data_IF_957822009937
#
_entry.id   IF_957822009937
#
_cell.length_a   1.000
_cell.length_b   1.000
_cell.length_c   1.000
_cell.angle_alpha   90.00
_cell.angle_beta   90.00
_cell.angle_gamma   90.00
#
_symmetry.space_group_name_H-M   'P 1'
#
loop_
_entity.id
_entity.type
_entity.pdbx_description
1 polymer ?
#
# COMPACT_ATOMS: atom_id res chain seq x y z
N UNK A 1 22.96 12.63 15.43
CA UNK A 1 23.25 11.76 14.72
C UNK A 1 22.45 11.54 13.33
N UNK A 2 22.83 11.69 12.34
CA UNK A 2 22.45 11.04 11.02
C UNK A 2 21.48 9.62 10.80
N UNK A 3 20.66 8.89 10.34
CA UNK A 3 19.70 8.15 9.56
C UNK A 3 19.51 8.08 8.69
N UNK A 4 19.97 6.98 7.54
CA UNK A 4 20.01 6.53 5.84
C UNK A 4 18.43 5.94 6.38
N UNK A 5 17.68 6.63 5.10
CA UNK A 5 16.36 6.43 4.65
C UNK A 5 16.96 5.32 3.30
N UNK A 6 16.09 4.03 3.25
CA UNK A 6 16.93 3.16 2.22
C UNK A 6 15.66 3.13 1.20
N UNK A 7 15.34 3.22 0.04
CA UNK A 7 14.32 2.85 -0.51
C UNK A 7 14.94 1.80 -1.52
N UNK A 8 13.81 0.72 -0.96
CA UNK A 8 13.72 -0.72 -2.13
C UNK A 8 13.42 -1.25 -3.26
N UNK A 9 13.38 -1.98 -4.14
CA UNK A 9 12.87 -2.02 -5.47
C UNK A 9 12.36 -3.63 -5.18
N UNK A 10 11.62 -3.69 -5.55
CA UNK A 10 11.11 -5.39 -5.61
C UNK A 10 10.40 -5.74 -7.17
N UNK A 11 11.28 -6.74 -7.67
CA UNK A 11 10.74 -7.02 -9.37
C UNK A 11 9.16 -7.93 -9.32
N UNK A 12 8.64 -7.78 -9.74
CA UNK A 12 7.72 -8.71 -9.48
C UNK A 12 7.70 -9.89 -9.89
N UNK A 13 8.30 -10.43 -10.60
CA UNK A 13 8.63 -11.89 -10.40
C UNK A 13 9.57 -12.61 -9.59
N UNK A 14 9.69 -12.18 -8.52
CA UNK A 14 10.67 -12.36 -7.62
C UNK A 14 9.72 -14.00 -7.13
N UNK A 15 10.94 -14.83 -6.60
CA UNK A 15 10.41 -16.02 -5.64
C UNK A 15 10.08 -16.36 -4.17
N UNK A 16 9.08 -16.36 -3.30
CA UNK A 16 8.87 -16.74 -2.14
C UNK A 16 9.96 -17.35 -1.39
N UNK A 17 11.01 -17.14 -0.47
CA UNK A 17 12.31 -17.84 0.46
C UNK A 17 11.25 -19.35 0.52
N UNK A 18 11.91 -20.38 0.68
CA UNK A 18 11.30 -21.60 0.94
C UNK A 18 10.18 -21.81 2.29
N UNK A 19 11.01 -21.12 3.43
CA UNK A 19 10.49 -20.75 4.75
C UNK A 19 8.97 -20.27 4.74
N UNK A 20 8.72 -19.97 3.60
CA UNK A 20 7.54 -19.22 3.75
C UNK A 20 6.05 -19.92 3.67
N UNK A 21 6.21 -20.82 3.50
CA UNK A 21 5.06 -21.82 3.32
C UNK A 21 4.71 -22.21 4.49
N UNK A 22 5.96 -22.67 5.22
CA UNK A 22 5.14 -22.98 6.46
C UNK A 22 4.79 -21.80 7.62
N UNK A 23 5.44 -20.51 7.53
CA UNK A 23 5.08 -19.50 7.81
C UNK A 23 3.67 -18.69 7.77
N UNK A 24 3.12 -19.29 6.41
CA UNK A 24 2.07 -18.85 5.74
C UNK A 24 0.85 -20.06 6.11
N UNK A 25 1.28 -21.29 5.93
CA UNK A 25 0.07 -22.31 6.76
C UNK A 25 -0.04 -22.29 8.42
N UNK A 26 0.78 -21.55 9.13
CA UNK A 26 0.56 -21.11 10.46
C UNK A 26 -0.36 -20.11 10.96
N UNK A 27 -0.52 -18.82 9.42
CA UNK A 27 -1.13 -17.95 9.58
C UNK A 27 -2.36 -18.08 9.23
N UNK A 28 -2.50 -19.20 8.04
CA UNK A 28 -3.74 -19.45 6.58
C UNK A 28 -5.26 -19.56 7.69
N UNK A 29 -5.21 -20.03 9.38
CA UNK A 29 -6.73 -20.21 10.03
C UNK A 29 -7.20 -18.50 10.25
N UNK A 30 -6.34 -18.03 10.50
CA UNK A 30 -6.97 -16.64 11.39
C UNK A 30 -6.76 -15.54 10.27
N UNK A 31 -5.56 -15.17 9.07
CA UNK A 31 -5.80 -14.23 8.73
C UNK A 31 -7.06 -13.97 7.25
N UNK A 32 -7.25 -12.70 7.16
CA UNK A 32 -8.08 -12.43 5.72
C UNK A 32 -7.60 -11.07 5.29
N UNK A 33 -7.46 -11.41 3.88
CA UNK A 33 -7.03 -10.03 3.35
C UNK A 33 -8.13 -9.72 2.57
N UNK A 34 -8.66 -8.25 2.50
CA UNK A 34 -9.51 -7.87 1.66
C UNK A 34 -9.21 -6.08 1.42
N UNK A 35 -10.00 -5.50 0.62
CA UNK A 35 -9.86 -4.68 -0.36
C UNK A 35 -10.22 -3.55 0.56
N UNK A 36 -9.87 -1.86 0.85
CA UNK A 36 -10.88 -1.15 1.12
C UNK A 36 -12.02 -1.06 0.66
N UNK A 37 -13.29 -0.65 1.84
CA UNK A 37 -14.46 -0.67 1.25
C UNK A 37 -14.72 0.93 1.00
N UNK A 38 -15.29 1.15 -0.17
CA UNK A 38 -15.56 2.93 -0.57
C UNK A 38 -16.75 3.29 0.33
N UNK A 39 -17.87 2.15 0.38
CA UNK A 39 -18.73 2.53 0.91
C UNK A 39 -19.03 2.48 2.38
N UNK A 40 -17.68 2.81 3.44
CA UNK A 40 -17.35 2.71 4.49
C UNK A 40 -16.16 3.22 4.41
N UNK A 41 -16.26 4.87 3.60
CA UNK A 41 -14.95 5.49 3.25
C UNK A 41 -14.31 5.83 4.82
N UNK A 42 -15.10 6.57 5.40
CA UNK A 42 -14.53 7.06 7.13
C UNK A 42 -13.97 6.19 7.91
N UNK A 43 -14.97 4.99 8.27
CA UNK A 43 -14.47 4.26 9.09
C UNK A 43 -13.39 3.16 8.67
N UNK A 44 -12.79 2.89 7.01
CA UNK A 44 -11.83 2.40 6.93
C UNK A 44 -10.63 3.58 6.54
N UNK A 45 -10.70 4.85 6.62
CA UNK A 45 -9.62 5.56 6.96
C UNK A 45 -8.84 5.80 8.44
N UNK A 46 -9.98 5.51 9.20
CA UNK A 46 -9.84 5.43 10.64
C UNK A 46 -8.93 3.87 10.64
N UNK A 47 -9.03 3.24 10.25
CA UNK A 47 -8.58 1.47 10.45
C UNK A 47 -6.83 2.03 9.86
N UNK A 48 -7.06 2.69 8.84
CA UNK A 48 -5.55 2.71 7.99
C UNK A 48 -4.58 3.74 9.18
N UNK A 49 -5.39 4.55 9.33
CA UNK A 49 -4.76 5.31 10.39
C UNK A 49 -4.07 5.03 11.82
N UNK A 50 -5.25 4.49 12.59
CA UNK A 50 -4.38 2.98 13.60
C UNK A 50 -3.61 2.17 13.34
N UNK A 51 -3.97 1.75 12.42
CA UNK A 51 -2.51 0.66 12.14
C UNK A 51 -1.26 1.42 11.57
N UNK A 52 -1.56 2.59 10.99
CA UNK A 52 -0.10 3.56 10.80
C UNK A 52 0.55 3.95 11.99
N UNK A 53 -0.53 4.52 12.99
CA UNK A 53 0.20 5.20 14.14
C UNK A 53 0.55 4.03 15.09
N UNK A 54 -0.04 3.36 15.54
CA UNK A 54 0.11 1.56 15.90
C UNK A 54 1.95 1.54 15.63
N UNK A 55 1.92 0.81 14.38
CA UNK A 55 3.16 0.46 13.75
C UNK A 55 4.40 1.36 13.45
N UNK A 56 4.12 2.95 13.48
CA UNK A 56 5.47 3.89 13.03
C UNK A 56 5.38 4.95 14.39
N UNK A 57 5.38 4.43 15.27
CA UNK A 57 5.18 5.63 16.54
C UNK A 57 6.61 5.93 17.12
N UNK A 58 7.17 4.60 16.80
CA UNK A 58 8.56 4.07 17.51
C UNK A 58 9.71 4.75 16.84
N UNK A 59 8.82 4.75 15.37
CA UNK A 59 10.26 5.17 14.43
C UNK A 59 10.52 6.40 14.43
N UNK A 60 11.87 7.05 14.19
CA UNK A 60 12.36 8.38 14.22
C UNK A 60 12.00 9.34 13.63
N UNK A 61 11.62 10.30 14.15
CA UNK A 61 10.88 11.70 13.08
C UNK A 61 9.66 11.13 13.06
N UNK A 62 8.88 10.53 13.82
CA UNK A 62 7.38 10.29 13.74
C UNK A 62 6.83 11.06 14.34
N UNK A 63 5.44 11.73 13.30
CA UNK A 63 4.93 13.09 13.95
C UNK A 63 3.54 11.61 13.20
N UNK A 64 2.65 12.18 14.40
CA UNK A 64 1.15 11.63 13.89
C UNK A 64 0.28 12.51 13.18
N UNK A 65 -0.46 12.04 12.40
CA UNK A 65 -1.50 12.90 12.12
C UNK A 65 -2.53 12.83 12.76
N UNK A 66 -3.40 14.21 13.21
CA UNK A 66 -4.94 14.25 13.50
C UNK A 66 -6.07 13.52 12.99
N UNK A 67 -6.48 13.41 12.99
CA UNK A 67 -7.92 12.83 12.27
C UNK A 67 -8.30 13.64 11.22
N UNK A 68 -8.48 14.92 10.94
CA UNK A 68 -9.36 15.69 10.33
C UNK A 68 -7.73 15.41 9.45
N UNK A 69 -6.29 15.79 9.44
CA UNK A 69 -5.43 15.57 8.14
C UNK A 69 -5.32 14.27 7.84
N UNK A 70 -5.50 13.16 8.34
CA UNK A 70 -6.16 11.59 7.97
C UNK A 70 -6.70 11.53 6.77
N UNK A 71 -8.25 12.35 7.28
CA UNK A 71 -9.12 12.17 5.96
C UNK A 71 -9.30 13.18 5.41
N UNK A 72 -8.37 14.17 5.51
CA UNK A 72 -8.38 15.23 4.29
C UNK A 72 -7.12 14.76 3.26
N UNK A 73 -6.50 14.14 3.60
CA UNK A 73 -5.52 13.07 2.63
C UNK A 73 -5.87 11.68 2.37
N UNK A 74 -6.90 11.43 3.08
CA UNK A 74 -7.29 10.44 2.28
C UNK A 74 -8.29 10.37 1.39
N UNK A 75 -9.24 11.49 1.42
CA UNK A 75 -10.37 12.58 0.34
C UNK A 75 -9.65 12.75 -0.59
N UNK A 76 -8.45 13.56 -1.08
CA UNK A 76 -7.66 14.13 -2.00
C UNK A 76 -7.26 12.99 -2.82
N UNK A 77 -6.71 12.01 -2.04
CA UNK A 77 -6.50 10.58 -2.44
C UNK A 77 -7.52 9.92 -3.63
N UNK A 78 -8.35 9.70 -3.45
CA UNK A 78 -9.79 9.06 -3.38
C UNK A 78 -9.85 8.35 -4.33
N UNK A 79 -9.79 9.59 -5.56
CA UNK A 79 -10.15 9.40 -6.95
C UNK A 79 -8.89 8.82 -7.55
N UNK A 80 -7.70 8.68 -6.96
CA UNK A 80 -6.30 8.35 -7.78
C UNK A 80 -6.02 6.92 -7.52
N UNK A 81 -6.48 6.08 -6.34
CA UNK A 81 -6.25 5.14 -6.08
C UNK A 81 -7.59 3.93 -5.74
N UNK A 82 -7.00 2.90 -6.53
CA UNK A 82 -8.14 1.87 -6.91
C UNK A 82 -7.90 0.99 -5.17
N UNK A 83 -9.48 0.63 -5.50
CA UNK A 83 -9.63 0.08 -4.09
C UNK A 83 -8.75 -1.31 -3.87
N UNK A 84 -8.18 -2.40 -5.05
CA UNK A 84 -7.63 -3.12 -4.75
C UNK A 84 -5.94 -2.71 -4.95
N UNK A 85 -5.31 -2.00 -4.80
CA UNK A 85 -3.86 -1.39 -4.35
C UNK A 85 -4.51 -0.66 -2.93
N UNK A 86 -5.91 -0.97 -1.81
CA UNK A 86 -5.39 -0.22 -0.27
C UNK A 86 -6.04 -1.21 0.11
N UNK A 87 -4.70 -2.70 0.42
CA UNK A 87 -5.32 -4.16 1.20
C UNK A 87 -4.97 -3.93 2.82
N UNK A 88 -6.05 -4.45 3.76
CA UNK A 88 -5.90 -4.63 5.23
C UNK A 88 -5.97 -5.66 5.20
N UNK A 89 -5.05 -6.48 5.82
CA UNK A 89 -5.04 -7.84 6.96
C UNK A 89 -5.80 -7.73 7.89
N UNK A 90 -6.65 -8.52 8.37
CA UNK A 90 -7.36 -9.03 9.43
C UNK A 90 -6.95 -10.16 10.33
N UNK A 91 -6.73 -10.44 11.46
CA UNK A 91 -6.83 -11.57 12.02
C UNK A 91 -7.34 -11.82 13.31
N UNK A 92 -8.59 -12.79 12.65
CA UNK A 92 -9.41 -13.13 13.78
C UNK A 92 -10.38 -11.70 13.75
N UNK A 93 -10.41 -11.36 12.59
CA UNK A 93 -11.57 -10.26 12.42
C UNK A 93 -10.86 -8.69 12.74
N UNK A 94 -10.17 -8.57 13.02
CA UNK A 94 -9.23 -7.49 13.64
C UNK A 94 -8.54 -6.87 12.63
N UNK A 95 -8.30 -5.77 12.34
CA UNK A 95 -7.39 -5.04 11.42
C UNK A 95 -6.01 -5.09 12.38
N UNK A 96 -4.97 -6.00 11.48
CA UNK A 96 -3.72 -5.93 11.94
C UNK A 96 -2.45 -5.68 11.11
N UNK A 97 -2.61 -5.34 9.77
CA UNK A 97 -1.61 -4.91 9.09
C UNK A 97 -2.25 -4.23 7.85
N UNK A 98 -1.79 -3.21 7.57
CA UNK A 98 -2.04 -2.58 5.72
C UNK A 98 -1.65 -2.61 4.90
N UNK A 99 -1.71 -1.85 3.42
CA UNK A 99 -0.46 -1.65 2.93
C UNK A 99 -1.68 -0.62 1.58
N UNK A 100 -0.63 0.15 1.09
CA UNK A 100 -1.10 1.48 0.77
C UNK A 100 -0.61 1.57 -0.73
N UNK A 101 -0.93 1.44 -2.30
CA UNK A 101 0.01 1.01 -3.34
C UNK A 101 -0.52 2.23 -4.30
N UNK A 102 0.03 2.95 -4.66
CA UNK A 102 -0.25 3.86 -5.66
C UNK A 102 0.89 3.49 -7.52
N UNK A 103 -0.09 3.86 -8.73
CA UNK A 103 0.58 3.69 -9.91
C UNK A 103 2.09 4.61 -9.59
N UNK A 104 3.40 4.31 -10.00
CA UNK A 104 4.08 5.56 -10.22
C UNK A 104 4.00 6.77 -11.36
N UNK A 105 3.24 7.74 -10.51
CA UNK A 105 3.30 8.71 -11.26
C UNK A 105 4.37 9.24 -12.30
N UNK A 106 5.19 9.53 -11.22
CA UNK A 106 6.22 9.70 -12.30
C UNK A 106 6.48 9.14 -13.59
N UNK A 107 6.13 8.08 -13.99
CA UNK A 107 6.09 7.58 -15.33
C UNK A 107 4.96 7.81 -16.37
N UNK A 108 3.93 8.62 -15.62
CA UNK A 108 3.01 9.60 -16.55
C UNK A 108 3.20 10.41 -16.74
N UNK A 109 3.81 11.38 -16.17
CA UNK A 109 4.16 12.44 -15.94
C UNK A 109 5.80 12.82 -16.08
N UNK A 110 6.00 11.67 -16.94
CA UNK A 110 7.80 12.20 -17.54
C UNK A 110 7.99 12.85 -18.23
N UNK A 111 7.42 12.85 -19.71
CA UNK A 111 7.54 13.74 -20.43
C UNK A 111 6.20 15.31 -20.30
N UNK A 112 5.96 15.52 -19.65
CA UNK A 112 5.24 16.56 -19.35
C UNK A 112 5.78 18.14 -19.08
N UNK A 113 6.79 17.72 -18.78
CA UNK A 113 7.67 18.82 -18.64
C UNK A 113 7.42 20.15 -17.71
N UNK A 114 6.02 19.61 -16.74
CA UNK A 114 5.45 20.58 -15.64
C UNK A 114 4.31 21.21 -16.23
N UNK A 115 3.82 20.85 -17.52
CA UNK A 115 2.83 21.47 -18.38
C UNK A 115 1.74 20.95 -18.77
N UNK A 116 0.34 21.08 -18.26
CA UNK A 116 -1.10 20.44 -18.36
C UNK A 116 -1.47 21.01 -19.06
N UNK A 117 -1.59 22.38 -19.55
CA UNK A 117 -2.56 22.78 -20.67
C UNK A 117 -1.06 22.89 -22.01
N UNK A 118 -2.02 22.91 -23.24
CA UNK A 118 -3.75 22.42 -23.47
C UNK A 118 -3.65 21.38 -23.24
N UNK A 119 -2.83 20.39 -23.58
CA UNK A 119 -3.59 18.84 -24.04
C UNK A 119 -2.53 17.77 -22.59
N UNK A 120 -1.80 18.34 -21.86
CA UNK A 120 -0.97 17.31 -21.09
C UNK A 120 -1.82 16.48 -20.08
N UNK A 121 -3.10 17.31 -19.67
CA UNK A 121 -3.72 16.61 -18.74
C UNK A 121 -4.49 15.55 -19.25
N UNK A 122 -5.23 15.57 -20.83
CA UNK A 122 -5.38 14.37 -21.91
C UNK A 122 -4.43 13.20 -21.46
N UNK A 123 -3.02 13.62 -21.67
CA UNK A 123 -2.29 12.43 -21.34
C UNK A 123 -1.95 11.96 -20.19
N UNK A 124 -1.73 12.93 -19.15
CA UNK A 124 -1.95 12.21 -18.28
C UNK A 124 -3.22 11.59 -17.78
N UNK A 125 -4.65 11.57 -17.80
CA UNK A 125 -5.56 10.96 -17.74
C UNK A 125 -5.48 9.82 -18.56
N UNK A 126 -5.35 9.48 -19.68
CA UNK A 126 -5.26 8.67 -20.65
C UNK A 126 -4.00 7.48 -20.05
N UNK A 127 -2.82 8.02 -19.73
CA UNK A 127 -2.01 7.13 -19.02
C UNK A 127 -2.29 6.22 -17.98
N UNK A 128 -2.82 7.22 -17.14
CA UNK A 128 -3.78 6.55 -15.45
C UNK A 128 -4.50 5.91 -15.77
N UNK A 129 -5.36 5.99 -16.48
CA UNK A 129 -6.80 5.07 -16.92
C UNK A 129 -6.89 3.53 -17.82
N UNK A 130 -5.65 4.21 -18.83
CA UNK A 130 -5.85 3.36 -19.87
C UNK A 130 -4.26 2.43 -20.59
N UNK A 131 -3.54 3.16 -20.53
CA UNK A 131 -1.88 2.70 -20.30
C UNK A 131 -1.02 2.23 -19.43
N UNK A 132 -1.61 2.20 -17.89
CA UNK A 132 -1.26 2.05 -16.77
C UNK A 132 0.30 2.57 -16.43
N UNK A 133 0.36 2.71 -15.24
CA UNK A 133 1.98 3.30 -15.26
C UNK A 133 2.65 1.21 -15.12
N UNK A 134 3.74 0.96 -15.40
CA UNK A 134 4.40 -0.15 -15.53
C UNK A 134 5.53 -0.65 -14.08
N UNK A 135 5.44 0.51 -13.41
CA UNK A 135 5.52 0.52 -12.41
C UNK A 135 4.92 1.30 -10.94
N UNK A 136 4.80 0.57 -9.54
CA UNK A 136 3.85 0.81 -8.56
C UNK A 136 4.66 1.20 -7.59
N UNK A 137 4.47 2.49 -6.25
CA UNK A 137 5.09 2.45 -5.33
C UNK A 137 4.53 2.17 -4.43
N UNK A 138 5.21 1.75 -3.23
CA UNK A 138 4.33 1.41 -1.88
C UNK A 138 4.56 2.64 -0.94
N UNK A 139 4.38 3.55 -0.89
CA UNK A 139 4.15 4.67 0.45
C UNK A 139 3.94 4.41 1.38
N UNK A 140 3.34 3.43 2.17
CA UNK A 140 2.58 2.89 3.30
C UNK A 140 2.70 1.41 2.99
N UNK A 141 3.20 0.93 4.06
CA UNK A 141 2.83 -0.40 4.59
C UNK A 141 2.80 -0.38 6.21
N UNK A 142 2.11 -0.95 7.12
CA UNK A 142 2.34 -1.00 8.62
C UNK A 142 2.10 -2.52 8.91
N UNK A 143 2.49 -3.03 9.93
CA UNK A 143 1.75 -4.28 10.62
C UNK A 143 2.36 -3.59 12.31
N UNK A 144 0.63 -3.79 12.68
CA UNK A 144 0.60 -3.02 14.33
C UNK A 144 1.28 -4.14 15.35
N UNK A 145 2.03 -3.22 16.05
CA UNK A 145 2.89 -3.68 17.19
C UNK A 145 2.91 -5.34 17.38
N UNK A 146 1.67 -5.56 18.22
CA UNK A 146 1.10 -6.95 18.37
C UNK A 146 1.53 -7.80 17.59
N UNK A 147 1.56 -7.78 16.55
CA UNK A 147 2.44 -8.94 15.39
C UNK A 147 3.43 -8.74 15.03
N UNK A 148 3.96 -7.92 15.38
CA UNK A 148 5.73 -7.44 14.62
C UNK A 148 6.41 -8.52 15.41
N UNK A 149 7.81 -9.05 14.75
CA UNK A 149 8.60 -9.80 15.19
C UNK A 149 8.22 -11.26 15.30
N UNK A 150 7.18 -11.93 14.43
CA UNK A 150 6.49 -13.23 14.83
C UNK A 150 6.34 -13.58 13.45
N UNK A 151 5.85 -14.60 13.63
CA UNK A 151 5.63 -15.58 12.40
C UNK A 151 4.21 -14.91 11.64
N UNK A 152 3.33 -14.89 11.96
CA UNK A 152 2.08 -13.60 11.83
C UNK A 152 2.78 -12.42 11.46
N UNK A 153 3.36 -11.24 11.67
CA UNK A 153 3.71 -10.06 11.39
C UNK A 153 4.47 -10.46 9.85
N UNK A 154 5.11 -11.38 9.79
CA UNK A 154 6.05 -11.79 8.49
C UNK A 154 5.09 -11.91 7.26
N UNK A 155 4.41 -13.34 7.91
CA UNK A 155 3.07 -13.96 7.12
C UNK A 155 1.73 -12.31 6.55
N UNK A 156 1.68 -11.65 7.35
CA UNK A 156 0.93 -10.72 7.22
C UNK A 156 1.50 -9.78 6.25
N UNK A 157 3.13 -8.86 5.86
CA UNK A 157 3.80 -8.33 5.43
C UNK A 157 3.35 -8.59 3.98
N UNK A 158 3.82 -10.39 4.14
CA UNK A 158 4.17 -10.82 2.75
C UNK A 158 2.91 -11.53 1.92
N UNK A 159 1.63 -11.38 2.58
CA UNK A 159 0.46 -11.60 1.84
C UNK A 159 -0.03 -10.43 1.60
N UNK A 160 0.25 -9.15 2.28
CA UNK A 160 -0.25 -8.39 1.56
C UNK A 160 0.76 -7.56 0.06
N UNK A 161 1.63 -8.14 0.47
CA UNK A 161 3.04 -7.82 -1.04
C UNK A 161 2.00 -8.96 -2.01
N UNK A 162 2.31 -10.07 -1.85
CA UNK A 162 1.13 -10.82 -2.91
C UNK A 162 0.18 -10.18 -3.10
N UNK A 163 -0.79 -9.97 -2.68
CA UNK A 163 -1.86 -9.80 -2.59
C UNK A 163 -1.73 -8.86 -4.00
N UNK A 164 -1.31 -7.03 -3.65
CA UNK A 164 -0.68 -6.32 -4.42
C UNK A 164 0.02 -6.58 -6.02
N UNK A 165 0.94 -7.33 -5.65
CA UNK A 165 1.91 -7.88 -6.71
C UNK A 165 0.95 -8.88 -7.94
N UNK A 166 -0.33 -9.28 -7.28
CA UNK A 166 -1.29 -10.23 -8.38
C UNK A 166 -2.16 -9.21 -8.83
N UNK A 167 -2.54 -8.56 -8.16
CA UNK A 167 -3.62 -7.31 -8.87
C UNK A 167 -2.13 -6.31 -9.63
N UNK A 168 -1.44 -5.61 -9.41
CA UNK A 168 -0.68 -5.12 -10.40
C UNK A 168 -0.37 -5.71 -11.53
N UNK A 169 0.09 -6.75 -11.77
CA UNK A 169 0.24 -7.72 -12.59
C UNK A 169 -1.05 -7.82 -13.84
N UNK A 170 -1.86 -8.12 -13.22
CA UNK A 170 -3.38 -7.77 -13.95
C UNK A 170 -3.16 -6.66 -14.98
N UNK A 171 -2.87 -5.61 -14.31
CA UNK A 171 -2.83 -3.98 -14.49
C UNK A 171 -1.58 -3.74 -15.53
N UNK A 172 -0.57 -4.89 -15.69
CA UNK A 172 0.60 -4.78 -16.40
C UNK A 172 1.80 -4.11 -15.59
N UNK A 173 1.26 -3.95 -14.13
CA UNK A 173 2.53 -3.42 -13.17
C UNK A 173 3.83 -5.18 -13.23
N UNK A 174 4.87 -4.28 -13.46
CA UNK A 174 6.47 -5.49 -13.56
C UNK A 174 7.25 -4.81 -12.56
N UNK A 175 6.77 -3.91 -11.71
CA UNK A 175 7.95 -3.45 -10.64
C UNK A 175 7.16 -2.80 -9.43
#
# INVERSE_FOLDING_TARGET
GVKDLLAYRLATDFTPPKFMGAVLAKASGSVRIRPLRRSQWKEELQILRDIFEDSWSTNWGFIPFTEEEFQHLGNSLRQWVEDDFVQIAEVDGVPAAMIVVFPNLNEAIRDLDGRLLPFGWLKLLWRLKVAFPQTARVPLMGVRKRYQGGAIGTALAFLLIERVRSHGLKRGVRE
#
